data_IF_243711987785
#
_entry.id   IF_243711987785
#
_cell.length_a   1.000
_cell.length_b   1.000
_cell.length_c   1.000
_cell.angle_alpha   90.00
_cell.angle_beta   90.00
_cell.angle_gamma   90.00
#
_symmetry.space_group_name_H-M   'P 1'
#
loop_
_entity.id
_entity.type
_entity.pdbx_description
1 polymer ?
#
# COMPACT_ATOMS: atom_id res chain seq x y z
N UNK A 1 -38.00 24.27 9.40
CA UNK A 1 -37.44 24.45 10.55
C UNK A 1 -36.64 24.58 10.91
N UNK A 2 -35.95 25.52 10.57
CA UNK A 2 -34.22 25.77 10.66
C UNK A 2 -34.02 26.75 11.62
N UNK A 3 -33.90 26.77 12.66
CA UNK A 3 -33.71 28.29 13.68
C UNK A 3 -32.82 28.91 13.78
N UNK A 4 -32.32 30.29 13.04
CA UNK A 4 -31.50 31.23 13.05
C UNK A 4 -31.06 31.71 13.87
N UNK A 5 -31.16 30.98 15.32
CA UNK A 5 -30.39 31.56 16.56
C UNK A 5 -30.42 30.44 17.36
N UNK A 6 -28.89 29.83 17.28
CA UNK A 6 -28.01 28.61 17.93
C UNK A 6 -28.18 28.72 19.65
N UNK A 7 -28.87 28.08 19.61
CA UNK A 7 -29.24 27.58 21.26
C UNK A 7 -28.70 26.33 21.76
N UNK A 8 -27.27 25.97 20.92
CA UNK A 8 -26.59 25.08 21.26
C UNK A 8 -25.12 25.39 20.72
N UNK A 9 -24.99 26.69 20.06
CA UNK A 9 -23.24 26.29 20.47
C UNK A 9 -22.87 26.53 21.97
N UNK A 10 -22.11 25.21 22.25
CA UNK A 10 -21.16 25.45 23.43
C UNK A 10 -20.17 26.34 22.69
N UNK A 11 -19.85 27.70 23.77
CA UNK A 11 -18.91 28.63 23.15
C UNK A 11 -17.63 27.54 23.84
N UNK A 12 -16.61 27.47 23.15
CA UNK A 12 -15.12 26.86 23.31
C UNK A 12 -14.10 28.34 23.24
N UNK A 13 -14.19 28.28 24.86
CA UNK A 13 -12.72 29.84 24.79
C UNK A 13 -11.62 29.44 24.47
N UNK A 14 -11.38 28.55 23.72
CA UNK A 14 -9.68 28.03 23.64
C UNK A 14 -9.39 28.06 21.93
N UNK A 15 -10.21 28.23 21.27
CA UNK A 15 -10.32 28.03 19.94
C UNK A 15 -10.47 29.40 19.12
N UNK A 16 -9.70 30.19 18.57
CA UNK A 16 -9.37 29.87 17.59
C UNK A 16 -7.89 30.44 17.03
N UNK A 17 -6.66 29.76 16.56
CA UNK A 17 -5.19 29.56 15.91
C UNK A 17 -5.78 29.46 14.43
N UNK A 18 -5.17 30.10 13.18
CA UNK A 18 -5.11 30.65 11.71
C UNK A 18 -4.38 29.02 11.56
N UNK A 19 -4.99 29.02 10.13
CA UNK A 19 -4.89 27.38 9.63
C UNK A 19 -3.28 27.83 9.60
N UNK A 20 -2.32 26.73 9.46
CA UNK A 20 -0.98 26.51 8.63
C UNK A 20 -1.63 26.41 7.40
N UNK A 21 -0.08 27.37 6.70
CA UNK A 21 -0.58 27.60 5.42
C UNK A 21 0.57 26.54 4.67
N UNK A 22 0.29 25.93 3.71
CA UNK A 22 0.99 24.92 2.67
C UNK A 22 2.20 25.71 2.26
N UNK A 23 3.59 25.18 2.81
CA UNK A 23 4.73 26.13 2.33
C UNK A 23 4.67 25.75 0.71
N UNK A 24 4.88 27.02 -0.12
CA UNK A 24 4.85 26.47 -1.43
C UNK A 24 6.08 27.44 -1.67
N UNK A 25 7.21 26.45 -2.90
CA UNK A 25 8.36 27.33 -3.70
C UNK A 25 8.01 28.52 -4.21
N UNK A 26 8.24 29.97 -4.09
CA UNK A 26 8.04 31.08 -4.75
C UNK A 26 7.54 30.81 -6.55
N UNK A 27 6.56 31.48 -6.68
CA UNK A 27 6.53 31.25 -8.44
C UNK A 27 7.46 31.30 -9.35
N UNK A 28 8.87 32.34 -9.01
CA UNK A 28 9.60 32.63 -9.90
C UNK A 28 10.63 31.86 -9.57
N UNK A 29 10.84 30.92 -8.56
CA UNK A 29 11.80 29.86 -8.28
C UNK A 29 11.37 28.23 -9.14
N UNK A 30 10.00 28.48 -9.30
CA UNK A 30 9.28 27.11 -10.26
C UNK A 30 8.84 26.88 -11.61
N UNK A 31 9.43 28.31 -12.43
CA UNK A 31 9.47 28.34 -13.69
C UNK A 31 10.27 27.86 -14.85
N UNK A 32 11.12 27.01 -14.35
CA UNK A 32 11.88 26.44 -15.20
C UNK A 32 12.56 25.12 -14.60
N UNK A 33 11.66 24.57 -13.59
CA UNK A 33 12.26 23.18 -13.02
C UNK A 33 10.79 22.52 -13.38
N UNK A 34 11.05 21.48 -12.35
CA UNK A 34 9.75 20.63 -11.73
C UNK A 34 10.21 19.84 -10.63
N UNK A 35 10.57 20.64 -9.83
CA UNK A 35 10.76 20.65 -8.23
C UNK A 35 9.25 20.59 -7.48
N UNK A 36 9.05 19.97 -6.61
CA UNK A 36 7.82 19.75 -6.34
C UNK A 36 7.58 21.09 -5.36
N UNK A 37 6.31 21.71 -5.72
CA UNK A 37 5.81 22.50 -5.38
C UNK A 37 5.29 22.95 -4.29
N UNK A 38 5.25 21.82 -3.56
CA UNK A 38 4.42 21.60 -2.29
C UNK A 38 5.27 21.10 -1.00
N UNK A 39 5.57 21.78 -0.35
CA UNK A 39 7.07 21.19 0.47
C UNK A 39 6.72 20.23 1.58
N UNK A 40 5.02 20.60 1.76
CA UNK A 40 4.61 20.21 2.94
C UNK A 40 4.68 21.08 4.43
N UNK A 41 4.16 20.64 5.49
CA UNK A 41 4.67 21.18 6.66
C UNK A 41 5.99 20.59 7.54
N UNK A 42 6.73 21.41 7.79
CA UNK A 42 7.35 21.26 9.09
C UNK A 42 6.60 20.38 10.20
N UNK A 43 7.37 19.88 11.24
CA UNK A 43 6.97 19.01 12.17
C UNK A 43 5.75 19.98 13.00
N UNK A 44 6.40 21.39 13.61
CA UNK A 44 5.85 22.33 14.27
C UNK A 44 4.29 22.62 13.77
N UNK A 45 4.63 22.44 12.44
CA UNK A 45 3.08 23.49 11.70
C UNK A 45 2.26 22.08 11.62
N UNK A 46 2.90 20.63 11.19
CA UNK A 46 1.87 19.74 11.78
C UNK A 46 1.39 19.26 12.25
N UNK A 47 1.81 19.68 13.50
CA UNK A 47 1.81 19.21 14.73
C UNK A 47 0.22 20.58 15.17
N UNK A 48 0.73 21.82 14.52
CA UNK A 48 -0.24 22.82 15.58
C UNK A 48 -2.14 22.24 14.54
N UNK A 49 -1.56 22.19 13.36
CA UNK A 49 -2.38 21.84 12.40
C UNK A 49 -3.32 20.40 12.36
N UNK A 50 -2.54 19.20 12.80
CA UNK A 50 -3.39 18.41 13.65
C UNK A 50 -4.31 18.54 15.20
N UNK A 51 -3.70 19.66 15.89
CA UNK A 51 -4.62 19.63 17.09
C UNK A 51 -5.78 20.58 16.82
N UNK A 52 -5.73 20.92 15.49
CA UNK A 52 -7.25 21.93 14.69
C UNK A 52 -8.41 20.95 14.93
N UNK A 53 -7.76 19.31 14.46
CA UNK A 53 -8.79 18.74 13.91
C UNK A 53 -9.80 18.01 14.77
N UNK A 54 -10.89 18.27 14.57
CA UNK A 54 -11.73 17.35 15.16
C UNK A 54 -12.43 16.05 14.55
N UNK A 55 -11.81 15.24 14.13
CA UNK A 55 -12.53 14.49 13.02
C UNK A 55 -13.51 13.12 14.22
N UNK A 56 -15.06 13.13 13.92
CA UNK A 56 -15.86 12.43 14.63
C UNK A 56 -15.23 11.42 12.98
N UNK A 57 -14.45 10.51 12.43
CA UNK A 57 -14.89 9.42 11.38
C UNK A 57 -15.82 9.42 10.13
N UNK A 58 -17.10 9.81 10.46
CA UNK A 58 -17.87 10.20 9.36
C UNK A 58 -19.03 11.33 9.41
N UNK A 59 -19.37 12.09 8.36
CA UNK A 59 -20.24 13.11 8.77
C UNK A 59 -21.24 12.85 8.65
N UNK A 60 -22.00 13.20 10.05
CA UNK A 60 -23.43 13.00 10.41
C UNK A 60 -24.25 14.11 10.34
N UNK A 61 -23.79 14.82 9.87
CA UNK A 61 -24.65 16.54 9.54
C UNK A 61 -25.32 17.21 10.79
N UNK A 62 -24.07 17.32 11.91
CA UNK A 62 -24.05 18.13 13.30
C UNK A 62 -23.83 19.04 12.90
N UNK A 63 -23.14 19.62 12.15
CA UNK A 63 -23.23 20.78 11.60
C UNK A 63 -21.83 21.71 12.41
N UNK A 64 -21.19 21.06 13.44
CA UNK A 64 -20.05 21.37 14.70
C UNK A 64 -18.84 21.84 13.66
N UNK A 65 -18.39 21.06 12.95
CA UNK A 65 -17.47 21.45 11.72
C UNK A 65 -17.36 22.71 11.50
N UNK A 66 -19.15 23.27 11.26
CA UNK A 66 -19.08 24.19 10.40
C UNK A 66 -19.28 25.61 11.16
N UNK A 67 -20.06 25.21 12.47
CA UNK A 67 -19.72 26.66 13.81
C UNK A 67 -18.44 27.13 14.34
N UNK A 68 -17.60 26.09 13.47
CA UNK A 68 -15.96 26.03 14.23
C UNK A 68 -15.60 26.57 13.57
N UNK A 69 -15.26 26.26 11.42
CA UNK A 69 -14.96 27.05 10.93
C UNK A 69 -14.71 28.77 10.74
N UNK A 70 -13.99 29.36 11.23
CA UNK A 70 -13.56 30.52 10.82
C UNK A 70 -13.59 30.98 9.57
N UNK A 71 -12.72 30.06 8.90
CA UNK A 71 -12.57 31.18 7.25
C UNK A 71 -13.78 30.70 6.98
N UNK A 72 -15.02 30.08 7.33
CA UNK A 72 -15.89 29.75 6.33
C UNK A 72 -16.21 28.83 5.18
N UNK A 73 -15.35 28.08 5.30
CA UNK A 73 -14.83 27.39 3.78
C UNK A 73 -15.87 26.30 3.71
N UNK A 74 -16.72 25.45 4.39
CA UNK A 74 -17.58 24.55 5.03
C UNK A 74 -18.57 24.70 3.64
N UNK A 75 -18.75 24.51 2.79
CA UNK A 75 -19.86 24.44 1.89
C UNK A 75 -21.10 23.47 2.00
N UNK A 76 -22.09 23.37 2.26
CA UNK A 76 -23.06 21.80 2.94
C UNK A 76 -23.85 21.68 1.55
N UNK A 77 -23.76 22.93 0.18
CA UNK A 77 -24.55 22.89 -0.66
C UNK A 77 -23.23 23.10 -2.42
N UNK A 78 -22.28 22.60 -1.67
CA UNK A 78 -21.24 22.53 -2.91
C UNK A 78 -21.44 21.26 -3.43
N UNK A 79 -22.11 21.37 -5.05
CA UNK A 79 -22.47 20.41 -5.94
C UNK A 79 -20.67 20.56 -7.22
N UNK A 80 -21.00 19.35 -7.64
CA UNK A 80 -20.10 18.64 -8.35
C UNK A 80 -19.72 19.60 -9.87
N UNK A 81 -18.51 20.13 -10.01
CA UNK A 81 -18.29 20.69 -11.14
C UNK A 81 -17.53 19.91 -12.58
N UNK A 82 -18.39 20.45 -13.53
CA UNK A 82 -17.55 19.89 -14.57
C UNK A 82 -16.85 20.79 -15.44
N UNK A 83 -15.64 20.01 -16.02
CA UNK A 83 -14.55 21.14 -16.97
C UNK A 83 -14.42 20.16 -18.05
N UNK A 84 -14.70 21.18 -19.05
CA UNK A 84 -13.79 20.34 -20.47
C UNK A 84 -12.90 21.05 -20.45
N UNK A 85 -11.80 19.85 -21.21
CA UNK A 85 -10.74 20.39 -21.30
C UNK A 85 -9.81 20.06 -22.31
N UNK A 86 -9.53 20.78 -23.23
CA UNK A 86 -9.00 20.07 -24.29
C UNK A 86 -7.40 19.97 -24.30
N UNK A 87 -6.87 19.04 -24.77
CA UNK A 87 -5.51 18.30 -24.45
C UNK A 87 -4.90 17.31 -25.36
N UNK A 88 -3.81 17.52 -25.90
CA UNK A 88 -2.83 17.29 -26.86
C UNK A 88 -2.49 16.06 -27.14
N UNK A 89 -2.65 15.20 -25.52
CA UNK A 89 -2.00 13.45 -25.41
C UNK A 89 -2.39 13.51 -23.44
N UNK A 90 -3.02 12.20 -23.57
CA UNK A 90 -3.10 12.26 -21.63
C UNK A 90 -2.51 10.82 -21.68
N UNK A 91 -1.83 11.39 -20.45
CA UNK A 91 -1.21 10.02 -19.92
C UNK A 91 -1.90 9.59 -18.53
N UNK A 92 -2.02 8.35 -18.54
CA UNK A 92 -2.63 7.64 -17.57
C UNK A 92 -0.99 6.90 -16.79
N UNK A 93 -1.13 7.13 -15.44
CA UNK A 93 -0.43 7.16 -14.76
C UNK A 93 -0.93 6.35 -13.16
N UNK A 94 -1.82 5.71 -12.93
CA UNK A 94 -2.63 5.00 -12.02
C UNK A 94 -1.91 4.16 -10.97
N UNK A 95 -0.58 3.69 -11.59
CA UNK A 95 0.04 2.49 -10.70
C UNK A 95 -0.53 1.05 -10.99
N UNK A 96 0.13 0.70 -9.30
CA UNK A 96 -0.62 -0.97 -9.28
C UNK A 96 -1.01 -0.87 -7.65
N UNK A 97 -2.24 -1.83 -7.99
CA UNK A 97 -3.22 -2.19 -6.57
C UNK A 97 -2.40 -3.46 -6.06
N UNK A 98 -2.88 -4.04 -5.44
CA UNK A 98 -2.79 -4.63 -4.16
C UNK A 98 -3.76 -5.27 -3.65
N UNK A 99 -4.84 -5.84 -3.67
CA UNK A 99 -6.17 -6.11 -3.17
C UNK A 99 -6.29 -7.20 -2.52
N UNK A 100 -6.24 -7.68 -1.29
CA UNK A 100 -6.62 -8.76 -0.85
C UNK A 100 -8.38 -9.85 -0.81
N UNK A 101 -8.92 -9.37 -1.88
CA UNK A 101 -10.24 -10.46 -2.42
C UNK A 101 -9.99 -11.34 -3.05
N UNK A 102 -8.63 -11.34 -3.38
CA UNK A 102 -8.05 -12.32 -4.68
C UNK A 102 -7.10 -13.88 -3.66
N UNK A 103 -7.51 -13.22 -2.29
CA UNK A 103 -6.37 -14.16 -1.34
C UNK A 103 -7.39 -15.19 -1.03
N UNK A 104 -7.25 -16.78 -1.32
CA UNK A 104 -7.60 -18.09 -1.28
C UNK A 104 -8.19 -18.19 0.48
N UNK A 105 -9.44 -18.44 1.15
CA UNK A 105 -9.70 -18.76 2.40
C UNK A 105 -8.77 -19.88 3.03
N UNK A 106 -8.46 -20.38 2.35
CA UNK A 106 -7.13 -21.31 2.54
C UNK A 106 -5.81 -20.98 3.62
N UNK A 107 -5.41 -19.66 2.65
CA UNK A 107 -4.22 -19.08 3.22
C UNK A 107 -4.88 -18.46 4.77
N UNK A 108 -6.23 -18.21 5.14
CA UNK A 108 -6.37 -17.81 6.48
C UNK A 108 -6.22 -16.66 7.06
N UNK A 109 -6.66 -15.31 5.94
CA UNK A 109 -6.16 -14.50 5.97
C UNK A 109 -7.76 -13.76 6.86
N UNK A 110 -7.34 -13.05 7.45
CA UNK A 110 -8.63 -12.68 8.29
C UNK A 110 -9.74 -13.57 9.76
N UNK A 111 -9.16 -14.80 9.50
CA UNK A 111 -9.40 -16.07 9.85
C UNK A 111 -8.41 -16.02 11.23
N UNK A 112 -7.17 -16.23 11.02
CA UNK A 112 -5.85 -16.02 11.82
C UNK A 112 -5.21 -14.92 11.93
N UNK A 113 -5.55 -14.83 13.13
CA UNK A 113 -4.58 -13.10 13.59
C UNK A 113 -3.35 -12.58 13.09
N UNK A 114 -2.39 -13.48 12.95
CA UNK A 114 -0.90 -13.55 12.69
C UNK A 114 -0.88 -13.58 11.11
N UNK A 115 -2.03 -13.89 10.50
CA UNK A 115 -2.00 -13.82 9.00
C UNK A 115 -2.01 -12.48 8.39
N UNK A 116 -0.84 -11.81 8.29
CA UNK A 116 -1.22 -10.84 7.44
C UNK A 116 -0.67 -10.60 5.76
N UNK A 117 -0.81 -9.39 5.35
CA UNK A 117 -0.47 -9.11 3.71
C UNK A 117 0.96 -8.36 4.06
N UNK A 118 1.56 -8.70 2.94
CA UNK A 118 2.93 -7.93 2.41
C UNK A 118 2.85 -6.33 2.72
N UNK A 119 1.55 -5.64 2.20
CA UNK A 119 1.09 -4.38 2.49
C UNK A 119 1.02 -3.88 4.25
N UNK A 120 0.55 -4.98 4.80
CA UNK A 120 0.20 -4.31 6.38
C UNK A 120 1.81 -5.13 7.14
N UNK A 121 3.00 -5.54 6.33
CA UNK A 121 4.32 -5.51 6.80
C UNK A 121 4.82 -4.43 6.27
N UNK A 122 4.48 -3.92 5.54
CA UNK A 122 5.42 -2.52 4.93
C UNK A 122 4.60 -1.00 5.86
N UNK A 123 3.56 -1.16 6.27
CA UNK A 123 3.20 -0.44 7.47
C UNK A 123 3.73 -0.37 8.44
N UNK A 124 3.88 -1.91 8.81
CA UNK A 124 4.61 -1.93 10.22
C UNK A 124 6.17 -1.68 9.87
N UNK A 125 6.78 -1.92 8.66
CA UNK A 125 8.50 -1.48 8.82
C UNK A 125 8.33 -0.17 8.59
N UNK A 126 7.58 0.62 8.23
CA UNK A 126 7.41 2.15 7.92
C UNK A 126 7.96 3.01 9.41
N UNK A 127 8.57 3.93 9.47
CA UNK A 127 8.84 4.48 11.44
C UNK A 127 7.55 5.62 11.38
N UNK A 128 7.15 5.90 10.14
CA UNK A 128 5.42 6.75 10.01
C UNK A 128 4.25 5.63 10.49
N UNK A 129 4.51 4.41 10.35
CA UNK A 129 4.00 3.07 10.43
C UNK A 129 3.06 3.89 11.79
N UNK A 130 2.12 2.85 11.84
CA UNK A 130 1.29 2.42 13.65
C UNK A 130 1.71 1.97 14.35
N UNK A 131 3.04 1.44 14.27
CA UNK A 131 3.46 0.54 14.98
C UNK A 131 5.02 1.14 14.77
N UNK A 132 5.36 2.10 14.23
CA UNK A 132 6.49 3.02 14.32
C UNK A 132 8.10 2.37 13.82
N UNK A 133 7.27 1.38 12.90
CA UNK A 133 8.79 0.96 12.88
C UNK A 133 8.69 -0.76 13.37
N UNK A 134 7.85 -1.01 13.85
CA UNK A 134 7.98 -2.13 15.17
C UNK A 134 7.33 -3.24 14.30
N UNK A 135 7.88 -4.40 13.73
CA UNK A 135 6.94 -5.74 13.74
C UNK A 135 6.55 -6.18 14.91
N UNK A 136 5.24 -6.72 14.76
CA UNK A 136 4.39 -6.99 15.85
C UNK A 136 4.07 -8.32 15.75
N UNK A 137 3.11 -9.14 16.34
CA UNK A 137 2.11 -9.69 16.26
C UNK A 137 1.19 -8.99 16.02
N UNK A 138 -0.09 -9.45 15.32
CA UNK A 138 -1.54 -8.37 15.77
C UNK A 138 -2.16 -9.15 16.55
N UNK A 139 -2.34 -10.45 16.88
CA UNK A 139 -2.64 -11.17 17.68
C UNK A 139 -2.64 -10.20 19.75
N UNK A 140 -1.40 -10.06 19.84
CA UNK A 140 -0.78 -9.94 21.28
C UNK A 140 -0.12 -8.71 21.22
N UNK A 141 0.87 -8.27 19.84
CA UNK A 141 1.55 -7.12 19.81
C UNK A 141 2.83 -7.62 20.22
N UNK A 142 2.80 -9.00 20.43
CA UNK A 142 4.78 -9.51 20.64
C UNK A 142 5.54 -9.36 19.65
N UNK A 143 6.81 -9.42 19.74
CA UNK A 143 7.43 -9.34 18.47
C UNK A 143 8.10 -11.06 18.16
N UNK A 144 7.56 -11.13 16.94
CA UNK A 144 7.74 -12.54 16.12
C UNK A 144 9.22 -13.36 16.01
N UNK A 145 9.08 -14.51 16.33
CA UNK A 145 10.63 -14.95 16.10
C UNK A 145 11.02 -16.10 15.14
N UNK A 146 10.20 -16.02 14.80
CA UNK A 146 9.75 -16.79 13.08
C UNK A 146 9.02 -15.98 12.51
N UNK A 147 8.77 -15.84 11.12
CA UNK A 147 8.28 -15.13 9.98
C UNK A 147 8.13 -15.61 8.00
N UNK A 148 7.16 -16.10 7.74
CA UNK A 148 6.97 -16.57 6.90
C UNK A 148 6.32 -15.73 5.40
N UNK A 149 7.09 -15.79 4.90
CA UNK A 149 6.55 -15.29 3.39
C UNK A 149 5.53 -15.87 2.31
N UNK A 150 4.64 -16.43 2.57
CA UNK A 150 4.00 -16.94 1.52
C UNK A 150 3.34 -16.85 -0.02
N UNK A 151 3.57 -16.89 -1.53
CA UNK A 151 2.86 -16.56 -2.28
C UNK A 151 1.90 -16.97 -2.46
N UNK A 152 0.88 -16.04 -2.03
CA UNK A 152 -0.83 -16.58 -2.29
C UNK A 152 -1.68 -16.59 -3.49
N UNK A 153 -0.88 -16.99 -4.42
CA UNK A 153 -1.60 -17.00 -5.67
C UNK A 153 -0.71 -18.13 -6.50
N UNK A 154 -1.20 -18.73 -7.52
CA UNK A 154 -0.64 -19.93 -8.16
C UNK A 154 -0.34 -19.21 -9.95
N UNK A 155 -1.30 -18.40 -10.50
CA UNK A 155 -1.49 -17.86 -11.81
C UNK A 155 -1.36 -16.71 -12.08
N UNK A 156 -0.01 -16.19 -12.34
CA UNK A 156 0.13 -14.84 -12.94
C UNK A 156 1.00 -14.83 -13.70
N UNK A 157 1.31 -13.71 -14.60
CA UNK A 157 2.58 -13.72 -15.37
C UNK A 157 3.58 -13.46 -14.85
N UNK A 158 5.09 -14.06 -15.39
CA UNK A 158 5.81 -13.80 -14.76
C UNK A 158 6.40 -12.75 -14.10
N UNK A 159 6.19 -11.41 -14.92
CA UNK A 159 6.77 -10.23 -14.30
C UNK A 159 5.92 -9.78 -13.20
N UNK A 160 4.69 -10.41 -12.85
CA UNK A 160 3.91 -10.06 -11.39
C UNK A 160 4.20 -10.59 -10.38
N UNK A 161 5.01 -12.27 -10.82
CA UNK A 161 5.51 -13.15 -9.66
C UNK A 161 7.23 -12.33 -9.05
N UNK A 162 7.60 -12.15 -10.14
CA UNK A 162 8.70 -11.67 -9.92
C UNK A 162 8.91 -9.92 -9.34
N UNK A 163 7.76 -9.38 -9.95
CA UNK A 163 7.85 -7.83 -8.68
C UNK A 163 7.18 -8.14 -7.16
N UNK A 164 6.11 -9.57 -7.22
CA UNK A 164 6.06 -9.61 -5.68
C UNK A 164 6.93 -10.47 -5.26
N UNK A 165 7.66 -11.43 -5.78
CA UNK A 165 9.26 -11.78 -4.69
C UNK A 165 10.06 -11.30 -4.82
N UNK A 166 10.32 -9.67 -5.11
CA UNK A 166 11.02 -8.60 -4.90
C UNK A 166 10.91 -7.85 -3.80
N UNK A 167 9.60 -7.52 -3.55
CA UNK A 167 8.90 -7.24 -2.69
C UNK A 167 9.44 -7.69 -1.57
N UNK A 168 9.00 -9.17 -1.47
CA UNK A 168 9.24 -9.67 -0.42
C UNK A 168 10.58 -9.93 0.42
N UNK A 169 11.47 -9.84 -0.60
CA UNK A 169 12.71 -9.95 -0.49
C UNK A 169 13.38 -8.92 0.44
N UNK A 170 12.82 -7.75 -0.32
CA UNK A 170 13.11 -6.64 0.24
C UNK A 170 12.84 -6.71 1.67
N UNK A 171 11.34 -6.27 1.66
CA UNK A 171 10.73 -6.60 3.10
C UNK A 171 11.32 -7.77 4.18
N UNK A 172 11.69 -8.87 3.59
CA UNK A 172 12.32 -9.60 4.38
C UNK A 172 14.02 -8.99 5.27
N UNK A 173 14.85 -8.91 4.23
CA UNK A 173 15.84 -7.76 4.38
C UNK A 173 15.59 -6.71 5.20
N UNK A 174 14.50 -6.18 5.27
CA UNK A 174 14.30 -4.74 6.45
C UNK A 174 13.66 -5.66 7.72
N UNK A 175 13.23 -6.60 7.59
CA UNK A 175 12.60 -7.31 8.60
C UNK A 175 13.99 -7.82 9.59
N UNK A 176 14.89 -8.15 8.61
CA UNK A 176 16.10 -9.22 9.41
C UNK A 176 16.65 -8.10 9.63
N UNK A 177 17.35 -7.01 9.27
CA UNK A 177 17.90 -5.46 9.61
C UNK A 177 17.07 -4.83 11.13
N UNK A 178 15.76 -5.21 11.57
CA UNK A 178 15.07 -5.28 12.56
C UNK A 178 15.06 -6.46 13.63
N UNK A 179 15.12 -7.42 13.14
CA UNK A 179 14.93 -8.90 13.78
C UNK A 179 16.15 -9.31 13.60
N UNK A 180 17.30 -9.29 14.49
CA UNK A 180 18.65 -9.90 13.71
C UNK A 180 18.54 -11.66 14.57
N UNK A 181 17.64 -12.30 14.77
CA UNK A 181 17.54 -13.54 15.75
C UNK A 181 16.69 -14.18 14.65
N UNK A 182 15.16 -13.41 14.55
CA UNK A 182 13.99 -13.83 13.69
C UNK A 182 14.06 -14.96 12.53
N UNK A 183 13.83 -16.22 12.47
CA UNK A 183 13.85 -17.19 11.29
C UNK A 183 12.62 -16.91 10.28
N UNK A 184 13.64 -16.60 9.04
CA UNK A 184 12.77 -15.76 8.18
C UNK A 184 12.59 -16.83 6.93
N UNK A 185 11.44 -17.39 6.24
CA UNK A 185 11.93 -18.47 5.06
C UNK A 185 10.68 -17.41 4.17
N UNK A 186 10.74 -17.89 2.87
CA UNK A 186 10.04 -17.25 1.54
C UNK A 186 9.52 -18.54 0.95
N UNK A 187 8.59 -18.84 1.05
CA UNK A 187 7.75 -19.99 0.27
C UNK A 187 7.36 -19.09 -1.61
N UNK A 188 7.51 -19.57 -2.49
CA UNK A 188 7.32 -19.23 -3.97
C UNK A 188 7.89 -20.19 -4.75
N UNK A 189 6.69 -20.50 -5.73
CA UNK A 189 7.04 -20.97 -7.12
C UNK A 189 7.78 -20.44 -8.41
N UNK A 190 8.04 -21.73 -9.01
CA UNK A 190 8.98 -21.66 -9.99
C UNK A 190 10.21 -20.71 -9.81
N UNK A 191 11.22 -20.97 -8.80
CA UNK A 191 12.15 -19.74 -8.79
C UNK A 191 13.16 -20.01 -9.15
N UNK A 192 13.04 -20.32 -10.67
CA UNK A 192 14.77 -21.08 -11.20
C UNK A 192 14.90 -19.85 -11.97
N UNK A 193 14.28 -19.21 -12.80
CA UNK A 193 14.19 -17.97 -13.50
C UNK A 193 14.72 -16.78 -12.51
N UNK A 194 13.79 -16.75 -11.49
CA UNK A 194 14.01 -15.72 -10.64
C UNK A 194 15.71 -15.91 -10.28
N UNK A 195 15.91 -16.66 -9.57
CA UNK A 195 17.14 -17.08 -8.80
C UNK A 195 18.41 -16.94 -9.91
N UNK A 196 17.92 -17.07 -10.84
CA UNK A 196 19.38 -17.03 -11.66
C UNK A 196 19.33 -15.78 -12.30
N UNK A 197 18.51 -14.93 -12.00
CA UNK A 197 18.47 -13.41 -12.98
C UNK A 197 18.98 -12.73 -11.29
N UNK A 198 18.50 -13.12 -10.77
CA UNK A 198 18.80 -12.08 -8.83
C UNK A 198 19.93 -12.60 -8.41
N UNK A 199 20.84 -13.65 -8.67
CA UNK A 199 21.81 -14.38 -8.34
C UNK A 199 22.96 -13.13 -7.80
N UNK A 200 23.18 -12.29 -8.25
CA UNK A 200 24.15 -11.10 -7.79
C UNK A 200 23.90 -10.71 -6.64
N UNK A 201 22.31 -10.24 -6.48
CA UNK A 201 21.70 -9.62 -5.04
C UNK A 201 20.84 -9.94 -3.89
N UNK A 202 21.12 -12.13 -4.02
CA UNK A 202 20.75 -12.78 -3.32
C UNK A 202 21.73 -13.16 -2.44
N UNK A 203 23.03 -13.05 -3.41
CA UNK A 203 24.51 -13.62 -2.50
C UNK A 203 24.70 -12.44 -1.13
N UNK A 204 24.39 -11.88 -1.24
CA UNK A 204 24.48 -10.91 0.00
C UNK A 204 23.22 -11.18 1.79
N UNK A 205 22.55 -12.24 0.90
CA UNK A 205 21.26 -12.81 2.09
C UNK A 205 21.38 -13.86 3.20
N UNK A 206 22.45 -13.43 4.14
CA UNK A 206 22.94 -14.46 5.22
C UNK A 206 21.32 -14.53 6.10
N UNK A 207 20.99 -15.85 6.30
CA UNK A 207 19.65 -16.41 6.88
C UNK A 207 18.37 -15.65 6.23
N UNK A 208 17.95 -15.63 4.90
CA UNK A 208 17.16 -15.78 4.75
C UNK A 208 17.11 -16.73 4.10
N UNK A 209 15.98 -17.86 4.15
CA UNK A 209 15.55 -18.81 3.32
C UNK A 209 14.33 -18.55 1.98
N UNK A 210 15.17 -18.87 1.19
CA UNK A 210 13.78 -18.63 0.27
C UNK A 210 13.80 -20.59 -0.82
N UNK A 211 12.29 -21.09 -0.43
CA UNK A 211 12.12 -22.55 -0.45
C UNK A 211 11.15 -22.44 -2.09
N UNK A 212 11.73 -23.44 -3.15
CA UNK A 212 10.90 -23.63 -4.25
C UNK A 212 9.92 -24.63 -3.85
N UNK A 213 8.76 -23.63 -3.17
CA UNK A 213 7.36 -24.69 -2.44
C UNK A 213 6.12 -24.08 -3.01
N UNK A 214 5.03 -25.01 -2.64
CA UNK A 214 3.85 -24.42 -2.65
C UNK A 214 3.28 -24.21 -1.22
N UNK A 215 2.62 -23.80 -0.31
CA UNK A 215 1.58 -23.55 0.74
C UNK A 215 0.21 -24.27 0.37
N UNK A 216 0.07 -24.92 1.02
CA UNK A 216 -1.39 -25.99 0.29
C UNK A 216 -2.70 -25.55 1.62
N UNK A 217 -1.96 -25.60 3.05
CA UNK A 217 -2.60 -24.57 3.79
C UNK A 217 -2.23 -23.99 5.08
N UNK A 218 -3.20 -23.29 5.62
CA UNK A 218 -2.79 -22.37 6.75
C UNK A 218 -3.59 -22.95 7.99
N UNK A 219 -3.50 -23.10 9.36
CA UNK A 219 -3.87 -23.51 10.32
C UNK A 219 -3.15 -22.40 11.67
N UNK A 220 -4.23 -22.46 12.62
CA UNK A 220 -3.79 -22.05 13.43
C UNK A 220 -3.73 -22.85 14.89
N UNK A 221 -1.98 -22.78 15.31
CA UNK A 221 -2.31 -23.51 16.87
C UNK A 221 -1.99 -23.13 17.74
N UNK A 222 -1.48 -23.56 18.64
CA UNK A 222 -1.43 -22.64 20.25
C UNK A 222 -0.48 -21.41 20.27
N UNK A 223 -0.87 -20.63 20.86
CA UNK A 223 -1.16 -19.46 21.07
C UNK A 223 -1.19 -18.45 19.73
N UNK A 224 -1.93 -19.09 18.82
CA UNK A 224 -2.08 -18.32 17.45
C UNK A 224 -0.88 -18.13 16.50
N UNK A 225 -0.04 -19.19 17.10
CA UNK A 225 1.22 -19.44 15.60
C UNK A 225 0.18 -20.07 14.52
N UNK A 226 0.82 -20.17 13.28
CA UNK A 226 0.88 -20.51 12.56
C UNK A 226 1.13 -21.59 11.26
N UNK A 227 0.46 -23.07 11.55
CA UNK A 227 0.75 -24.25 10.91
C UNK A 227 1.16 -24.47 9.05
N UNK A 228 1.84 -24.07 8.74
CA UNK A 228 2.14 -24.49 6.91
C UNK A 228 2.30 -25.23 6.76
N UNK A 229 1.27 -25.95 5.69
CA UNK A 229 1.19 -27.52 4.96
C UNK A 229 2.31 -27.02 3.55
N UNK A 230 3.26 -27.51 3.28
CA UNK A 230 4.26 -26.72 2.73
C UNK A 230 4.54 -28.15 1.29
N UNK A 231 4.22 -28.07 0.16
CA UNK A 231 4.37 -28.89 -0.76
C UNK A 231 6.04 -28.52 -1.32
N UNK A 232 6.73 -29.62 -1.32
CA UNK A 232 8.14 -29.38 -2.23
C UNK A 232 8.22 -30.75 -2.53
N UNK A 233 8.46 -30.98 -4.05
CA UNK A 233 9.01 -31.68 -5.29
C UNK A 233 7.84 -33.27 -4.68
N UNK A 234 6.61 -33.08 -4.25
CA UNK A 234 5.96 -34.01 -4.31
C UNK A 234 6.21 -34.52 -2.76
N UNK A 235 6.33 -33.48 -1.40
CA UNK A 235 6.32 -34.01 -0.52
C UNK A 235 5.80 -33.34 0.14
N UNK A 236 5.26 -33.70 1.40
CA UNK A 236 4.05 -32.65 2.09
C UNK A 236 5.06 -32.36 3.66
N UNK A 237 5.47 -31.83 4.27
CA UNK A 237 5.81 -31.48 5.20
C UNK A 237 5.58 -29.71 5.86
N UNK A 238 5.09 -30.04 7.30
CA UNK A 238 4.31 -28.86 7.98
C UNK A 238 5.78 -28.22 8.59
N UNK A 239 5.84 -26.68 9.01
CA UNK A 239 6.28 -26.34 9.70
C UNK A 239 5.09 -24.80 10.27
N UNK A 240 5.71 -24.32 11.54
CA UNK A 240 4.97 -23.53 12.20
C UNK A 240 6.15 -22.46 12.38
N UNK A 241 4.93 -21.44 12.28
CA UNK A 241 5.28 -19.68 12.41
C UNK A 241 4.94 -18.98 13.18
N UNK A 242 5.24 -18.12 13.53
CA UNK A 242 4.24 -17.39 14.85
C UNK A 242 4.00 -15.93 13.67
N UNK A 243 4.15 -15.79 12.66
CA UNK A 243 3.43 -14.54 11.50
C UNK A 243 3.89 -15.65 10.04
N UNK A 244 2.68 -15.14 9.36
CA UNK A 244 2.85 -14.87 7.91
C UNK A 244 2.41 -13.96 7.03
N UNK A 245 3.20 -13.74 6.72
CA UNK A 245 2.94 -12.66 5.10
C UNK A 245 2.69 -13.38 4.32
N UNK A 246 1.51 -13.22 3.49
CA UNK A 246 0.87 -13.15 2.25
C UNK A 246 1.17 -12.30 1.06
N UNK A 247 2.21 -12.45 0.13
CA UNK A 247 2.52 -12.23 -0.97
C UNK A 247 0.75 -11.77 -2.10
N UNK A 248 0.41 -10.75 -2.01
CA UNK A 248 -0.34 -9.88 -2.77
C UNK A 248 -0.02 -10.15 -4.06
N UNK A 249 -0.70 -10.25 -5.04
CA UNK A 249 -1.02 -10.22 -6.30
C UNK A 249 -1.09 -8.95 -7.34
N UNK A 250 0.03 -8.07 -7.47
CA UNK A 250 0.03 -6.92 -8.00
C UNK A 250 -0.91 -7.15 -8.92
N UNK A 251 -1.82 -5.82 -9.34
CA UNK A 251 -3.02 -5.94 -10.31
C UNK A 251 -2.99 -3.89 -10.33
N UNK A 252 -3.69 -4.12 -11.58
CA UNK A 252 -4.13 -2.81 -12.13
C UNK A 252 -5.85 -2.03 -11.35
N UNK A 253 -5.65 -1.05 -10.79
CA UNK A 253 -6.79 -0.23 -9.94
C UNK A 253 -8.12 -0.74 -11.20
N UNK A 254 -8.55 -0.64 -10.46
CA UNK A 254 -10.06 -0.83 -10.82
C UNK A 254 -10.88 -0.27 -11.88
N UNK A 255 -10.42 1.49 -11.23
CA UNK A 255 -10.54 2.79 -12.33
C UNK A 255 -9.98 2.56 -13.68
N UNK A 256 -8.74 1.65 -14.08
CA UNK A 256 -8.30 1.56 -15.16
C UNK A 256 -8.68 0.77 -16.03
N UNK A 257 -8.83 -0.16 -15.39
CA UNK A 257 -9.81 -1.40 -15.92
C UNK A 257 -11.10 -0.94 -16.36
N UNK A 258 -11.59 -0.09 -15.90
CA UNK A 258 -12.77 0.51 -16.26
C UNK A 258 -12.48 1.79 -17.28
N UNK A 259 -11.64 2.59 -17.11
CA UNK A 259 -11.14 3.61 -18.05
C UNK A 259 -11.30 3.43 -19.13
N UNK A 260 -9.87 2.16 -19.25
CA UNK A 260 -9.36 1.20 -20.87
C UNK A 260 -10.76 1.13 -21.37
N UNK A 261 -12.19 0.05 -21.06
CA UNK A 261 -13.22 -0.27 -21.43
C UNK A 261 -13.89 1.54 -22.23
N UNK A 262 -13.96 2.45 -21.44
CA UNK A 262 -14.60 3.83 -21.57
C UNK A 262 -14.15 4.34 -22.97
N UNK A 263 -12.80 4.01 -23.19
CA UNK A 263 -11.51 4.40 -24.19
C UNK A 263 -10.92 3.74 -25.02
N UNK A 264 -11.85 2.34 -25.14
CA UNK A 264 -11.67 1.22 -26.23
C UNK A 264 -10.41 1.01 -26.52
N UNK A 265 -9.05 0.94 -25.15
CA UNK A 265 -7.96 0.50 -25.15
C UNK A 265 -7.83 -1.16 -25.12
N UNK A 266 -6.82 -1.37 -26.35
CA UNK A 266 -6.08 -2.30 -25.79
C UNK A 266 -5.07 -2.80 -24.67
N UNK A 267 -5.74 -3.41 -23.49
CA UNK A 267 -4.47 -2.95 -22.30
C UNK A 267 -3.77 -4.64 -21.95
N UNK A 268 -2.69 -4.39 -22.40
CA UNK A 268 -1.93 -5.48 -21.91
C UNK A 268 -1.22 -6.05 -20.43
N UNK A 269 -2.09 -5.75 -19.21
CA UNK A 269 -1.88 -5.64 -17.57
C UNK A 269 -0.17 -5.94 -17.20
N UNK A 270 0.44 -7.04 -17.77
CA UNK A 270 1.50 -7.46 -17.38
C UNK A 270 2.68 -6.50 -18.20
N UNK A 271 2.21 -5.32 -18.70
CA UNK A 271 3.38 -4.63 -19.62
C UNK A 271 3.73 -3.60 -18.59
N UNK A 272 2.72 -3.33 -17.79
CA UNK A 272 2.75 -2.51 -16.82
C UNK A 272 3.49 -2.54 -15.95
N UNK A 273 4.34 -3.52 -15.39
CA UNK A 273 5.33 -4.31 -14.81
C UNK A 273 6.95 -4.60 -15.59
N UNK A 274 6.66 -4.87 -16.61
CA UNK A 274 7.36 -5.59 -17.82
C UNK A 274 7.80 -4.36 -18.93
N UNK A 275 9.14 -3.75 -18.58
CA UNK A 275 9.75 -3.04 -19.35
C UNK A 275 10.91 -2.61 -18.32
N UNK A 276 12.07 -2.45 -18.76
CA UNK A 276 13.44 -1.52 -18.52
C UNK A 276 13.31 -1.02 -17.71
N UNK A 277 15.29 -0.60 -16.90
CA UNK A 277 15.29 0.93 -16.48
C UNK A 277 14.49 1.85 -16.93
N UNK A 278 13.99 2.57 -16.04
CA UNK A 278 13.64 4.06 -16.58
C UNK A 278 12.27 4.16 -16.85
N UNK A 279 11.48 5.13 -16.88
CA UNK A 279 10.21 5.42 -16.84
C UNK A 279 9.80 5.44 -18.63
N UNK A 280 9.14 4.55 -18.89
CA UNK A 280 8.80 3.91 -20.03
C UNK A 280 7.23 4.36 -20.46
N UNK A 281 6.83 5.31 -21.31
CA UNK A 281 5.93 5.69 -21.90
C UNK A 281 5.46 4.38 -22.86
N UNK A 282 4.28 3.69 -22.66
CA UNK A 282 3.88 2.68 -22.92
C UNK A 282 2.83 3.26 -23.96
N UNK A 283 2.73 2.97 -25.77
CA UNK A 283 2.05 3.90 -26.73
C UNK A 283 0.52 2.38 -26.36
N UNK A 284 -0.59 3.26 -26.44
CA UNK A 284 -1.77 2.29 -26.41
C UNK A 284 -1.89 1.89 -28.35
N UNK A 285 -3.04 1.90 -28.70
CA UNK A 285 -3.51 1.95 -30.45
C UNK A 285 -4.33 3.02 -30.21
N UNK A 286 -4.54 3.84 -29.28
CA UNK A 286 -4.27 5.51 -29.73
C UNK A 286 -3.40 6.07 -29.32
N UNK A 287 -2.58 6.91 -30.40
CA UNK A 287 -1.56 7.58 -30.11
C UNK A 287 -1.77 8.54 -29.39
N UNK A 288 -2.95 9.28 -29.29
CA UNK A 288 -2.97 10.72 -27.87
C UNK A 288 -3.11 9.86 -26.50
N UNK A 289 -3.30 8.86 -26.33
CA UNK A 289 -3.20 8.00 -24.63
C UNK A 289 -2.37 7.44 -24.64
N UNK A 290 -1.27 7.54 -23.93
CA UNK A 290 -0.24 7.07 -22.98
C UNK A 290 0.06 6.86 -21.97
N UNK A 291 0.73 5.66 -21.52
CA UNK A 291 0.72 5.05 -20.12
C UNK A 291 2.07 5.42 -19.59
N UNK A 292 2.07 5.60 -18.58
CA UNK A 292 3.09 6.07 -17.93
C UNK A 292 3.23 5.05 -16.68
N UNK A 293 4.53 3.91 -17.10
CA UNK A 293 4.81 2.67 -15.57
C UNK A 293 6.11 3.34 -15.05
N UNK A 294 6.45 2.88 -13.47
CA UNK A 294 7.61 3.00 -12.85
C UNK A 294 7.49 1.86 -12.43
N UNK A 295 9.10 0.98 -13.39
CA UNK A 295 9.36 -0.15 -13.33
C UNK A 295 10.06 -0.50 -11.80
#
# INVERSE_FOLDING_TARGET
MYEHKGRYIVEFQDIPAEREHQIEIEVDERRDNYDEVELGFDEERALREAKRCLSCRRCLGCALCWAECKPEAIIFEMEDQYYDVEADAVIISSGVERPHDRIDAHFGLGQHLNVITDLQLARMLSETGPSKGLVIRPYDGEIPSSIAFVQSYESAAPPMHTSALCLAINEAILVRGKLAEAEIEVFASNLEDFLQTQDSALKGLERIEISDATVSSVEAVENQNVELTVSSNGKETSKVFEMIVLLTQPQLANEVKQMSKELDLSLNYASFLAEGEGSVLLTTDNETVQLAAKT
#
